data_IF_083816111044
#
_entry.id   IF_083816111044
#
_cell.length_a   1.000
_cell.length_b   1.000
_cell.length_c   1.000
_cell.angle_alpha   90.00
_cell.angle_beta   90.00
_cell.angle_gamma   90.00
#
_symmetry.space_group_name_H-M   'P 1'
#
loop_
_entity.id
_entity.type
_entity.pdbx_description
1 polymer ?
#
# COMPACT_ATOMS: atom_id res chain seq x y z
N UNK A 1 -4.95 23.28 -8.62
CA UNK A 1 -4.58 21.97 -9.41
C UNK A 1 -4.61 21.66 -10.82
N UNK A 2 -5.69 22.08 -11.55
CA UNK A 2 -6.20 22.28 -12.87
C UNK A 2 -4.43 22.43 -13.69
N UNK A 3 -3.51 23.43 -13.50
CA UNK A 3 -3.10 24.09 -14.52
C UNK A 3 -2.01 24.22 -13.37
N UNK A 4 -0.50 23.52 -12.65
CA UNK A 4 0.55 23.89 -11.85
C UNK A 4 1.17 24.94 -12.40
N UNK A 5 1.48 24.61 -13.62
CA UNK A 5 2.58 25.70 -14.71
C UNK A 5 2.05 27.26 -14.46
N UNK A 6 0.86 27.37 -14.30
CA UNK A 6 0.52 28.67 -14.14
C UNK A 6 0.89 29.88 -12.80
N UNK A 7 1.41 28.90 -11.67
CA UNK A 7 1.51 29.27 -10.15
C UNK A 7 2.72 29.00 -10.27
N UNK A 8 3.60 29.67 -9.07
CA UNK A 8 5.01 29.66 -8.55
C UNK A 8 5.03 28.06 -7.81
N UNK A 9 6.56 27.77 -7.30
CA UNK A 9 6.22 26.50 -7.00
C UNK A 9 5.93 27.11 -5.21
N UNK A 10 6.53 27.55 -4.60
CA UNK A 10 5.87 28.21 -3.42
C UNK A 10 3.83 28.46 -3.23
N UNK A 11 3.23 28.66 -4.54
CA UNK A 11 2.17 28.53 -4.34
C UNK A 11 1.62 27.20 -4.99
N UNK A 12 2.11 26.08 -5.21
CA UNK A 12 2.04 24.56 -5.71
C UNK A 12 2.19 23.79 -4.33
N UNK A 13 3.35 24.54 -3.65
CA UNK A 13 3.82 23.82 -1.94
C UNK A 13 2.67 24.35 -1.30
N UNK A 14 1.82 25.12 -1.20
CA UNK A 14 0.93 25.70 0.12
C UNK A 14 -0.37 24.90 -0.56
N UNK A 15 -0.28 24.76 -2.01
CA UNK A 15 -2.22 24.29 -2.43
C UNK A 15 -1.82 22.82 -2.34
N UNK A 16 -0.63 21.91 -2.31
CA UNK A 16 -0.42 20.79 -1.95
C UNK A 16 -0.50 20.33 -0.01
N UNK A 17 0.13 21.38 0.66
CA UNK A 17 -0.41 21.17 2.01
C UNK A 17 -2.12 21.52 1.95
N UNK A 18 -2.79 22.66 1.63
CA UNK A 18 -4.25 22.87 1.75
C UNK A 18 -5.35 21.62 1.17
N UNK A 19 -4.33 20.58 0.25
CA UNK A 19 -5.04 19.99 -0.52
C UNK A 19 -5.02 18.63 0.65
N UNK A 20 -3.83 18.30 1.45
CA UNK A 20 -3.97 17.40 2.28
C UNK A 20 -4.71 17.61 3.59
N UNK A 21 -4.79 18.51 4.08
CA UNK A 21 -5.92 18.96 5.39
C UNK A 21 -7.03 18.89 4.50
N UNK A 22 -7.44 19.16 3.56
CA UNK A 22 -8.96 19.14 3.30
C UNK A 22 -9.34 18.10 2.86
N UNK A 23 -8.31 16.98 2.48
CA UNK A 23 -8.69 15.05 2.24
C UNK A 23 -8.93 15.17 3.80
N UNK A 24 -8.25 15.32 4.46
CA UNK A 24 -8.25 14.86 6.28
C UNK A 24 -9.35 15.31 6.79
N UNK A 25 -9.88 16.79 6.35
CA UNK A 25 -11.34 17.05 6.91
C UNK A 25 -12.43 16.18 6.71
N UNK A 26 -12.66 16.51 5.20
CA UNK A 26 -13.62 15.32 4.45
C UNK A 26 -13.46 13.88 4.57
N UNK A 27 -12.48 13.34 4.79
CA UNK A 27 -12.55 12.06 5.04
C UNK A 27 -12.95 11.82 6.67
N UNK A 28 -12.55 12.50 7.54
CA UNK A 28 -12.68 12.26 8.66
C UNK A 28 -13.88 12.99 9.49
N UNK A 29 -14.54 14.17 8.77
CA UNK A 29 -16.15 14.78 8.66
C UNK A 29 -17.16 13.41 8.64
N UNK A 30 -16.67 13.02 7.22
CA UNK A 30 -18.09 11.94 6.86
C UNK A 30 -17.77 10.36 7.47
N UNK A 31 -16.47 10.21 8.46
CA UNK A 31 -16.48 9.09 8.94
C UNK A 31 -17.05 9.24 10.55
N UNK A 32 -16.98 10.01 11.25
CA UNK A 32 -17.62 11.02 12.55
C UNK A 32 -18.97 11.09 12.08
N UNK A 33 -19.63 11.04 11.07
CA UNK A 33 -21.08 11.27 10.90
C UNK A 33 -21.32 9.90 10.57
N UNK A 34 -20.56 9.24 9.94
CA UNK A 34 -20.87 7.38 9.76
C UNK A 34 -21.11 7.02 11.20
N UNK A 35 -20.03 7.65 11.87
CA UNK A 35 -20.50 6.46 13.09
C UNK A 35 -20.91 6.91 14.21
N UNK A 36 -21.46 8.52 13.79
CA UNK A 36 -22.61 9.22 14.25
C UNK A 36 -24.37 8.40 14.05
N UNK A 37 -24.60 8.54 12.89
CA UNK A 37 -25.85 7.69 12.56
C UNK A 37 -25.90 5.98 12.87
N UNK A 38 -24.51 5.11 12.62
CA UNK A 38 -24.72 4.13 13.18
C UNK A 38 -24.78 3.88 14.37
N UNK A 39 -24.81 4.99 15.40
CA UNK A 39 -24.72 5.05 16.91
C UNK A 39 -26.31 5.03 17.19
N UNK A 40 -26.90 6.13 16.18
CA UNK A 40 -28.77 6.15 16.11
C UNK A 40 -29.30 4.85 16.21
N UNK A 41 -28.85 4.06 15.10
CA UNK A 41 -29.26 2.59 14.76
C UNK A 41 -28.58 1.89 15.69
N UNK A 42 -27.65 1.85 16.89
CA UNK A 42 -27.48 0.64 17.42
C UNK A 42 -26.44 0.10 17.29
N UNK A 43 -25.55 0.29 16.26
CA UNK A 43 -24.35 0.05 15.95
C UNK A 43 -23.25 0.85 16.60
N UNK A 44 -21.98 -0.08 16.45
CA UNK A 44 -20.80 0.54 16.99
C UNK A 44 -19.42 0.55 15.74
N UNK A 45 -19.14 1.80 15.06
CA UNK A 45 -18.51 1.70 14.26
C UNK A 45 -16.64 2.26 14.69
N UNK A 46 -15.70 1.44 14.40
CA UNK A 46 -14.68 2.09 14.67
C UNK A 46 -14.41 3.20 14.45
N UNK A 47 -13.38 3.72 15.40
CA UNK A 47 -12.49 4.77 14.84
C UNK A 47 -11.81 5.07 13.97
N UNK A 48 -11.63 6.06 12.59
CA UNK A 48 -10.46 5.52 11.41
C UNK A 48 -9.90 6.20 11.25
N UNK A 49 -9.71 7.57 12.21
CA UNK A 49 -8.54 8.38 12.35
C UNK A 49 -8.37 8.88 14.05
N UNK A 50 -7.09 9.41 14.32
CA UNK A 50 -6.76 9.29 15.21
C UNK A 50 -5.09 10.34 15.03
N UNK A 51 -5.64 11.43 15.12
CA UNK A 51 -4.71 13.03 14.93
C UNK A 51 -3.77 11.82 13.92
N UNK A 52 -3.68 12.07 12.61
CA UNK A 52 -2.49 11.37 11.76
C UNK A 52 -1.30 12.12 11.76
N UNK A 53 -1.08 13.59 11.65
CA UNK A 53 -0.29 14.51 11.46
C UNK A 53 0.52 14.67 12.52
N UNK A 54 -0.32 14.45 13.51
CA UNK A 54 0.80 14.32 14.89
C UNK A 54 1.85 12.77 14.75
N UNK A 55 1.73 12.19 13.66
CA UNK A 55 2.83 11.35 13.73
C UNK A 55 4.42 11.82 13.43
N UNK A 56 5.47 10.78 13.91
CA UNK A 56 6.08 10.83 14.08
C UNK A 56 7.00 10.24 13.12
N UNK A 57 6.43 9.72 12.38
CA UNK A 57 6.85 8.71 10.86
C UNK A 57 6.09 8.04 10.66
N UNK A 58 6.37 7.43 8.75
CA UNK A 58 5.24 7.07 8.48
C UNK A 58 4.24 6.03 8.56
N UNK A 59 5.35 5.10 9.36
CA UNK A 59 4.30 4.12 10.34
C UNK A 59 3.57 4.69 11.07
N UNK A 60 3.70 5.36 11.96
CA UNK A 60 2.83 6.06 12.81
C UNK A 60 1.61 6.76 12.34
N UNK A 61 2.29 7.14 11.11
CA UNK A 61 1.04 8.18 10.45
C UNK A 61 -0.38 6.89 10.10
N UNK A 62 0.24 5.77 8.99
CA UNK A 62 -0.63 4.81 8.55
C UNK A 62 -1.13 4.08 9.84
N UNK A 63 -0.96 3.89 10.86
CA UNK A 63 -1.53 3.51 12.49
C UNK A 63 -2.65 4.48 12.59
N UNK A 64 -2.40 5.84 12.35
CA UNK A 64 -3.93 7.09 12.73
C UNK A 64 -4.37 6.91 11.36
N UNK A 65 -3.78 6.78 9.92
CA UNK A 65 -5.01 6.82 9.09
C UNK A 65 -5.99 6.17 8.65
N UNK A 66 -6.95 6.10 8.64
CA UNK A 66 -7.70 4.87 7.88
C UNK A 66 -7.63 3.59 8.45
N UNK A 67 -7.36 3.63 9.34
CA UNK A 67 -7.82 2.43 10.54
C UNK A 67 -8.29 1.19 10.24
N UNK A 68 -9.54 0.96 9.68
CA UNK A 68 -10.53 0.26 9.81
C UNK A 68 -10.20 -0.33 8.31
N UNK A 69 -9.27 0.43 7.09
CA UNK A 69 -8.98 -0.01 5.93
C UNK A 69 -7.23 -1.01 6.49
N UNK A 70 -6.52 -0.29 7.41
CA UNK A 70 -5.62 -0.69 7.79
C UNK A 70 -5.61 -2.35 8.63
N UNK A 71 -6.48 -2.03 9.19
CA UNK A 71 -7.09 -3.68 9.85
C UNK A 71 -7.66 -4.79 8.58
N UNK A 72 -8.21 -4.34 7.93
CA UNK A 72 -8.74 -5.26 6.77
C UNK A 72 -8.06 -5.41 5.62
N UNK A 73 -6.82 -4.59 5.35
CA UNK A 73 -5.65 -5.01 4.57
C UNK A 73 -4.95 -5.48 4.99
N UNK A 74 -4.78 -5.68 6.65
CA UNK A 74 -3.94 -6.88 7.09
C UNK A 74 -4.64 -8.25 7.39
N UNK A 75 -5.51 -8.24 7.79
CA UNK A 75 -5.97 -9.33 8.10
C UNK A 75 -7.05 -10.57 6.94
N UNK A 76 -7.27 -9.61 5.76
CA UNK A 76 -7.99 -10.35 4.37
C UNK A 76 -6.75 -10.69 3.64
N UNK A 77 -5.73 -9.49 3.40
CA UNK A 77 -4.88 -9.68 2.53
C UNK A 77 -3.32 -9.97 2.90
N UNK A 78 -2.43 -9.26 4.10
CA UNK A 78 -1.67 -9.43 4.52
C UNK A 78 -1.30 -11.06 5.19
N UNK A 79 -2.26 -11.21 6.39
CA UNK A 79 -1.85 -12.40 6.85
C UNK A 79 -2.05 -14.06 5.94
N UNK A 80 -3.01 -13.91 5.08
CA UNK A 80 -3.74 -15.30 4.14
C UNK A 80 -2.19 -15.29 3.56
N UNK A 81 -1.40 -14.12 2.62
CA UNK A 81 -0.30 -14.26 2.27
C UNK A 81 0.45 -15.23 2.92
N UNK A 82 0.57 -15.01 4.66
CA UNK A 82 1.70 -15.81 5.08
C UNK A 82 2.60 -14.47 6.57
N UNK A 83 1.98 -13.14 6.20
CA UNK A 83 2.78 -11.78 7.11
C UNK A 83 3.90 -11.79 7.03
N UNK A 84 4.67 -11.86 8.11
CA UNK A 84 6.01 -11.84 8.30
C UNK A 84 6.48 -13.00 8.44
N UNK A 85 5.54 -14.43 8.62
CA UNK A 85 6.21 -15.81 9.18
C UNK A 85 6.82 -16.63 8.07
N UNK A 86 5.58 -16.31 7.49
CA UNK A 86 5.64 -17.35 5.81
C UNK A 86 5.36 -17.39 4.61
N UNK A 87 5.95 -17.67 3.86
CA UNK A 87 5.30 -17.88 2.52
C UNK A 87 4.26 -18.57 2.49
N UNK A 88 3.15 -18.16 2.10
CA UNK A 88 1.67 -19.00 1.61
C UNK A 88 2.03 -19.21 -0.16
N UNK A 89 1.13 -19.99 -0.21
CA UNK A 89 0.55 -20.39 -2.28
C UNK A 89 0.59 -18.58 -2.62
N UNK A 90 -0.63 -17.79 -1.71
CA UNK A 90 -0.40 -16.54 -2.61
C UNK A 90 0.88 -15.97 -2.52
N UNK A 91 1.94 -16.07 -2.02
CA UNK A 91 2.71 -14.97 -1.86
C UNK A 91 3.85 -15.95 -3.49
N UNK A 92 3.69 -16.81 -3.62
CA UNK A 92 4.56 -17.55 -4.90
C UNK A 92 3.83 -17.11 -5.97
N UNK A 93 2.31 -17.29 -5.86
CA UNK A 93 1.62 -16.72 -6.52
C UNK A 93 1.78 -15.70 -7.33
N UNK A 94 1.66 -14.28 -6.32
CA UNK A 94 2.18 -13.26 -6.87
C UNK A 94 3.59 -12.74 -7.54
N UNK A 95 4.12 -13.49 -6.89
CA UNK A 95 5.70 -13.72 -7.43
C UNK A 95 5.77 -13.70 -8.76
N UNK A 96 4.94 -15.14 -9.40
CA UNK A 96 5.14 -15.50 -10.44
C UNK A 96 4.34 -14.64 -11.22
N UNK A 97 3.64 -13.70 -11.13
CA UNK A 97 2.39 -13.09 -11.55
C UNK A 97 2.66 -12.15 -11.65
N UNK A 98 3.55 -11.25 -11.00
CA UNK A 98 4.39 -9.90 -11.56
C UNK A 98 5.55 -10.13 -12.24
N UNK A 99 6.46 -11.55 -12.37
CA UNK A 99 7.21 -11.62 -13.43
C UNK A 99 6.92 -11.88 -14.68
N UNK A 100 5.41 -12.92 -14.87
CA UNK A 100 5.09 -12.70 -15.98
C UNK A 100 4.62 -11.34 -16.87
N UNK A 101 3.72 -10.46 -15.62
CA UNK A 101 3.45 -9.30 -16.40
C UNK A 101 4.55 -8.28 -16.73
N UNK A 102 6.01 -8.20 -16.10
CA UNK A 102 7.26 -7.74 -16.57
C UNK A 102 7.44 -8.78 -18.21
N UNK A 103 7.74 -9.41 -17.82
CA UNK A 103 7.64 -10.43 -19.44
C UNK A 103 6.93 -9.77 -20.39
N UNK A 104 5.42 -9.43 -20.02
CA UNK A 104 4.71 -9.29 -21.14
C UNK A 104 4.58 -8.10 -21.55
N UNK A 105 4.62 -7.13 -20.49
CA UNK A 105 5.35 -5.63 -20.51
C UNK A 105 6.27 -5.02 -21.34
N UNK A 106 7.62 -6.17 -20.94
CA UNK A 106 9.03 -5.17 -21.30
C UNK A 106 9.11 -5.32 -22.79
N UNK A 107 8.38 -6.28 -23.71
CA UNK A 107 8.41 -6.09 -25.63
C UNK A 107 10.21 -6.61 -25.62
N UNK A 108 11.05 -7.09 -24.63
CA UNK A 108 12.22 -7.79 -24.14
C UNK A 108 12.48 -9.06 -23.74
N UNK A 109 13.48 -9.88 -24.60
CA UNK A 109 13.65 -11.30 -23.07
C UNK A 109 14.71 -10.55 -22.32
N UNK A 110 15.73 -9.50 -22.10
CA UNK A 110 16.47 -8.97 -21.18
C UNK A 110 15.86 -8.60 -19.91
N UNK A 111 14.50 -8.01 -19.99
CA UNK A 111 13.55 -7.87 -18.54
C UNK A 111 13.29 -9.25 -17.70
N UNK A 112 12.76 -9.91 -18.72
CA UNK A 112 12.44 -11.36 -17.69
C UNK A 112 13.59 -11.87 -17.43
N UNK A 113 14.41 -12.03 -18.26
CA UNK A 113 15.90 -12.76 -18.21
C UNK A 113 16.67 -12.23 -16.77
N UNK A 114 16.61 -11.01 -16.86
CA UNK A 114 17.38 -10.13 -15.45
C UNK A 114 16.29 -10.77 -14.12
N UNK A 115 14.83 -10.66 -14.63
CA UNK A 115 14.51 -10.94 -13.18
C UNK A 115 14.15 -12.44 -12.85
N UNK A 116 14.40 -13.47 -13.53
CA UNK A 116 14.64 -14.35 -13.28
C UNK A 116 15.72 -14.54 -12.89
N UNK A 117 16.85 -14.23 -13.03
CA UNK A 117 18.22 -14.33 -12.48
C UNK A 117 17.94 -13.63 -11.04
N UNK A 118 17.42 -12.40 -10.74
CA UNK A 118 17.97 -11.95 -9.48
C UNK A 118 16.60 -12.76 -8.78
N UNK A 119 15.47 -13.88 -9.02
CA UNK A 119 14.29 -14.14 -8.52
C UNK A 119 14.82 -15.58 -7.98
N UNK A 120 15.72 -15.91 -8.78
CA UNK A 120 16.57 -17.27 -8.19
C UNK A 120 17.70 -17.24 -7.46
N UNK A 121 18.63 -16.18 -8.04
CA UNK A 121 19.52 -15.95 -6.39
C UNK A 121 19.12 -15.46 -5.75
N UNK A 122 18.07 -14.56 -4.92
CA UNK A 122 17.01 -14.74 -4.21
C UNK A 122 16.82 -15.86 -3.57
N UNK A 123 16.09 -16.88 -4.16
CA UNK A 123 15.70 -18.00 -3.70
C UNK A 123 16.88 -19.38 -3.70
N UNK A 124 18.10 -18.95 -3.81
CA UNK A 124 18.94 -19.70 -3.58
C UNK A 124 19.96 -19.05 -1.91
N UNK A 125 19.61 -17.83 -1.98
CA UNK A 125 19.79 -17.01 -0.85
C UNK A 125 19.30 -16.94 0.39
N UNK A 126 18.11 -17.54 0.02
CA UNK A 126 16.74 -17.56 0.74
C UNK A 126 17.06 -19.15 1.68
N UNK A 127 17.64 -20.39 0.59
CA UNK A 127 17.46 -21.41 0.92
C UNK A 127 18.57 -21.40 1.91
N UNK A 128 20.16 -20.47 2.07
CA UNK A 128 21.00 -20.99 3.14
C UNK A 128 20.82 -19.51 3.85
N UNK A 129 20.10 -18.99 3.96
CA UNK A 129 19.91 -17.58 4.71
C UNK A 129 18.41 -17.52 5.36
N UNK A 130 18.02 -18.74 6.39
CA UNK A 130 16.44 -18.22 6.80
C UNK A 130 15.91 -16.88 7.28
N UNK A 131 16.66 -16.25 7.75
CA UNK A 131 16.42 -14.71 8.05
C UNK A 131 16.25 -13.90 6.91
N UNK A 132 17.00 -13.97 5.91
CA UNK A 132 16.71 -13.14 4.27
C UNK A 132 15.35 -13.71 3.81
N UNK A 133 15.28 -14.80 3.82
CA UNK A 133 13.83 -15.22 3.46
C UNK A 133 12.88 -14.91 4.45
N UNK A 134 12.74 -14.60 5.56
CA UNK A 134 11.70 -13.86 6.11
C UNK A 134 11.56 -12.84 6.03
N UNK A 135 12.32 -11.56 5.53
CA UNK A 135 12.25 -10.69 5.10
C UNK A 135 12.29 -10.31 3.59
N UNK A 136 12.67 -11.17 2.54
CA UNK A 136 11.96 -11.28 1.48
C UNK A 136 10.36 -11.53 1.25
N UNK A 137 9.87 -12.35 2.10
CA UNK A 137 8.31 -12.93 2.08
C UNK A 137 7.67 -11.71 2.60
N UNK A 138 8.31 -11.42 4.01
CA UNK A 138 7.67 -9.98 4.46
C UNK A 138 7.20 -9.02 3.77
N UNK A 139 8.53 -8.20 2.72
CA UNK A 139 8.21 -7.07 1.93
C UNK A 139 7.51 -7.69 0.98
N UNK A 140 7.55 -9.05 0.37
CA UNK A 140 6.57 -9.37 -1.18
C UNK A 140 4.76 -9.14 -0.62
N UNK A 141 4.84 -9.58 0.46
CA UNK A 141 3.49 -9.49 0.77
C UNK A 141 2.93 -8.39 1.45
N UNK A 142 4.16 -7.14 1.67
CA UNK A 142 3.80 -6.10 2.05
C UNK A 142 3.10 -4.95 0.77
N UNK A 143 4.46 -5.63 -0.29
CA UNK A 143 4.09 -4.67 -1.49
C UNK A 143 2.84 -5.24 -2.04
N UNK A 144 2.15 -6.55 -2.01
CA UNK A 144 1.42 -7.14 -2.58
C UNK A 144 -0.11 -6.55 -2.17
N UNK A 145 0.49 -6.64 -0.45
CA UNK A 145 -0.65 -5.78 -0.22
C UNK A 145 -1.13 -4.50 -0.18
N UNK A 146 -0.34 -3.52 -0.29
CA UNK A 146 -0.29 -1.95 -0.40
C UNK A 146 -0.35 -1.52 -2.08
N UNK A 147 0.22 -2.34 -2.78
CA UNK A 147 -0.32 -2.05 -4.48
C UNK A 147 -2.34 -3.05 -4.90
N UNK A 148 -2.32 -3.74 -4.31
CA UNK A 148 -3.73 -4.33 -3.96
C UNK A 148 -4.76 -3.26 -3.60
N UNK A 149 -3.99 -2.56 -2.42
CA UNK A 149 -4.90 -1.46 -1.60
C UNK A 149 -4.88 -0.37 -2.54
N UNK A 150 -3.85 0.11 -3.13
CA UNK A 150 -3.82 0.94 -4.21
C UNK A 150 -4.68 0.89 -5.13
N UNK A 151 -4.96 -0.17 -6.00
CA UNK A 151 -5.70 -0.59 -6.89
C UNK A 151 -7.39 -0.49 -6.45
N UNK A 152 -7.27 -0.63 -5.41
CA UNK A 152 -9.11 -0.59 -4.43
C UNK A 152 -9.29 0.62 -4.85
N UNK A 153 -8.09 2.35 -4.56
CA UNK A 153 -8.63 3.36 -4.68
C UNK A 153 -8.52 3.84 -6.18
N UNK A 154 -8.51 3.08 -6.87
CA UNK A 154 -9.19 3.56 -8.53
C UNK A 154 -8.19 2.54 -9.80
N UNK A 155 -9.04 1.98 -10.88
CA UNK A 155 -8.67 1.60 -11.94
C UNK A 155 -7.27 3.04 -12.54
N UNK A 156 -6.02 3.32 -12.03
CA UNK A 156 -5.06 4.57 -12.26
C UNK A 156 -3.70 4.07 -11.91
N UNK A 157 -3.40 4.36 -13.15
CA UNK A 157 -1.43 4.71 -13.11
C UNK A 157 -1.01 4.91 -11.74
N UNK A 158 -1.10 6.33 -11.43
CA UNK A 158 -1.58 7.07 -10.45
C UNK A 158 -1.33 5.80 -8.97
N UNK A 159 -2.83 5.40 -9.02
CA UNK A 159 -2.76 4.38 -7.94
C UNK A 159 -1.58 3.44 -7.90
N UNK A 160 -1.67 2.63 -8.70
CA UNK A 160 -0.58 1.46 -8.63
C UNK A 160 1.26 1.99 -8.22
N UNK A 161 1.20 3.35 -9.11
CA UNK A 161 2.36 3.89 -8.73
C UNK A 161 2.12 4.14 -6.93
N UNK A 162 1.68 5.03 -6.64
CA UNK A 162 1.19 5.06 -4.97
C UNK A 162 0.60 3.80 -4.07
N UNK A 163 0.09 2.94 -4.40
CA UNK A 163 0.24 1.65 -3.60
C UNK A 163 1.95 0.68 -3.19
N UNK A 164 2.81 0.79 -5.11
CA UNK A 164 3.82 0.05 -5.15
C UNK A 164 4.98 1.14 -4.53
N UNK A 165 4.94 2.36 -4.42
CA UNK A 165 5.37 3.44 -3.06
C UNK A 165 5.80 3.12 -1.76
N UNK A 166 4.32 3.04 -1.58
CA UNK A 166 3.78 2.49 0.46
C UNK A 166 4.22 1.27 0.43
N UNK A 167 4.71 0.34 -0.35
CA UNK A 167 4.80 -1.34 -0.26
C UNK A 167 5.92 -1.41 0.15
N UNK A 168 7.00 -0.61 -0.67
CA UNK A 168 8.37 -0.94 -0.51
C UNK A 168 8.44 0.28 1.04
#
# INVERSE_FOLDING_TARGET
FGNPLLFTGFENLMALFAYSLQVYADFSGYTDIAIGVAMLMGFHLPQNFNSPYKASNPQNFWRRWHMSLSRWLRSYLYIPLGGNRNASFGTWFWIVLFALIAAILSDSWVVPTIFLVIAAALLILAQVRPQTRKSIVANTNRFVTMLLGGLWHGASWNFVIWGSVHGF
#
